data_IF_904157627614
#
_entry.id   IF_904157627614
#
_cell.length_a   1.000
_cell.length_b   1.000
_cell.length_c   1.000
_cell.angle_alpha   90.00
_cell.angle_beta   90.00
_cell.angle_gamma   90.00
#
_symmetry.space_group_name_H-M   'P 1'
#
loop_
_entity.id
_entity.type
_entity.pdbx_description
1 polymer ?
#
# COMPACT_ATOMS: atom_id res chain seq x y z
N UNK A 1 15.96 6.61 -28.97
CA UNK A 1 17.35 5.84 -27.58
C UNK A 1 17.51 7.21 -27.12
N UNK A 2 17.95 8.35 -27.43
CA UNK A 2 18.75 9.81 -26.98
C UNK A 2 17.53 10.26 -25.97
N UNK A 3 16.31 10.49 -26.23
CA UNK A 3 15.52 10.81 -25.60
C UNK A 3 14.84 10.20 -24.62
N UNK A 4 15.36 9.05 -24.30
CA UNK A 4 14.42 8.21 -23.30
C UNK A 4 15.93 8.29 -22.17
N UNK A 5 16.61 8.42 -22.48
CA UNK A 5 18.37 8.66 -21.55
C UNK A 5 18.40 9.99 -20.93
N UNK A 6 17.91 11.14 -21.72
CA UNK A 6 17.97 12.73 -21.33
C UNK A 6 16.72 12.54 -20.73
N UNK A 7 15.45 12.22 -20.68
CA UNK A 7 14.45 11.96 -19.66
C UNK A 7 14.38 11.59 -18.37
N UNK A 8 15.59 10.36 -18.62
CA UNK A 8 15.67 9.44 -17.31
C UNK A 8 17.41 10.21 -16.64
N UNK A 9 17.94 10.91 -17.11
CA UNK A 9 19.16 11.60 -16.23
C UNK A 9 17.94 12.72 -15.67
N UNK A 10 16.98 13.57 -16.35
CA UNK A 10 16.21 14.51 -15.75
C UNK A 10 15.34 14.53 -14.75
N UNK A 11 14.74 12.81 -14.50
CA UNK A 11 14.05 12.11 -13.30
C UNK A 11 15.03 12.07 -12.08
N UNK A 12 16.08 11.59 -12.40
CA UNK A 12 17.08 11.29 -11.22
C UNK A 12 17.25 12.71 -10.93
N UNK A 13 17.93 13.69 -11.40
CA UNK A 13 18.75 15.21 -11.09
C UNK A 13 17.07 15.29 -10.24
N UNK A 14 15.52 15.40 -10.86
CA UNK A 14 14.72 16.01 -9.74
C UNK A 14 15.04 14.88 -8.45
N UNK A 15 14.84 13.77 -8.50
CA UNK A 15 14.45 12.83 -7.51
C UNK A 15 15.50 13.05 -6.15
N UNK A 16 17.16 13.31 -6.87
CA UNK A 16 17.46 14.11 -5.95
C UNK A 16 17.98 15.05 -5.01
N UNK A 17 17.23 16.18 -5.81
CA UNK A 17 16.70 17.38 -5.67
C UNK A 17 15.43 17.02 -4.26
N UNK A 18 14.66 16.39 -4.52
CA UNK A 18 13.46 16.25 -3.85
C UNK A 18 14.16 15.12 -2.81
N UNK A 19 14.48 14.38 -2.66
CA UNK A 19 15.52 13.71 -1.54
C UNK A 19 15.80 14.71 -0.92
N UNK A 20 16.78 15.21 -1.29
CA UNK A 20 17.58 16.63 -0.68
C UNK A 20 16.97 17.20 0.26
N UNK A 21 15.44 18.32 -0.41
CA UNK A 21 14.99 19.05 0.34
C UNK A 21 13.33 18.59 0.99
N UNK A 22 12.79 17.50 0.49
CA UNK A 22 11.34 17.29 1.43
C UNK A 22 11.82 15.99 2.56
N UNK A 23 13.01 15.74 2.77
CA UNK A 23 12.78 14.70 4.00
C UNK A 23 12.29 13.33 3.59
N UNK A 24 11.96 13.31 2.60
CA UNK A 24 11.21 11.76 1.78
C UNK A 24 12.08 11.06 2.06
N UNK A 25 12.98 10.30 2.68
CA UNK A 25 14.09 9.18 3.01
C UNK A 25 14.35 8.15 4.10
N UNK A 26 14.02 6.87 3.38
CA UNK A 26 14.09 5.89 4.12
C UNK A 26 14.88 5.72 5.40
N UNK A 27 14.94 5.57 6.48
CA UNK A 27 13.69 5.25 6.92
C UNK A 27 12.92 6.52 7.16
N UNK A 28 11.62 6.74 6.72
CA UNK A 28 10.64 8.04 7.00
C UNK A 28 9.88 7.46 8.18
N UNK A 29 10.25 8.18 9.20
CA UNK A 29 9.94 8.71 10.58
C UNK A 29 9.19 10.29 10.62
N UNK A 30 8.21 10.15 11.69
CA UNK A 30 7.20 10.84 12.08
C UNK A 30 7.99 12.07 12.87
N UNK A 31 8.19 13.22 12.41
CA UNK A 31 9.01 14.73 12.82
C UNK A 31 8.13 14.98 14.41
N UNK A 32 9.15 14.79 15.10
CA UNK A 32 8.60 15.03 16.43
C UNK A 32 7.77 16.19 16.83
N UNK A 33 6.69 15.98 17.64
CA UNK A 33 5.66 16.87 18.03
C UNK A 33 4.63 17.29 17.06
N UNK A 34 4.90 16.25 15.69
CA UNK A 34 3.86 16.20 15.01
C UNK A 34 3.00 14.92 14.67
N UNK A 35 1.47 15.35 14.36
CA UNK A 35 0.65 13.82 14.11
C UNK A 35 0.94 13.14 13.02
N UNK A 36 0.91 11.89 13.02
CA UNK A 36 0.52 11.30 11.59
C UNK A 36 -0.24 12.34 10.78
N UNK A 37 -0.63 12.71 10.49
CA UNK A 37 -1.77 13.38 9.21
C UNK A 37 -0.83 14.72 9.05
N UNK A 38 -0.33 15.24 9.96
CA UNK A 38 0.49 16.46 9.77
C UNK A 38 1.67 16.69 9.48
N UNK A 39 2.45 15.69 9.94
CA UNK A 39 3.32 14.77 9.34
C UNK A 39 3.73 14.42 7.98
N UNK A 40 2.45 13.84 7.58
CA UNK A 40 2.46 13.48 6.23
C UNK A 40 1.68 14.69 5.32
N UNK A 41 0.86 15.76 5.62
CA UNK A 41 0.37 16.32 4.91
C UNK A 41 1.79 17.62 4.59
N UNK A 42 2.74 17.68 5.35
CA UNK A 42 4.01 18.40 5.19
C UNK A 42 4.82 17.99 4.77
N UNK A 43 4.89 16.85 4.64
CA UNK A 43 6.04 15.94 3.68
C UNK A 43 5.64 16.01 2.38
N UNK A 44 3.89 15.75 2.21
CA UNK A 44 3.49 15.76 0.93
C UNK A 44 3.49 17.36 0.19
N UNK A 45 3.33 18.43 0.89
CA UNK A 45 3.63 19.94 0.62
C UNK A 45 4.93 20.47 0.52
N UNK A 46 6.08 19.85 0.82
CA UNK A 46 7.31 19.87 0.61
C UNK A 46 7.92 19.47 -1.02
N UNK A 47 7.41 18.33 -1.05
CA UNK A 47 7.44 17.22 -2.03
C UNK A 47 6.69 17.56 -3.39
N UNK A 48 5.40 18.33 -3.50
CA UNK A 48 4.60 19.10 -4.37
C UNK A 48 5.43 20.40 -4.33
N UNK A 49 6.02 20.99 -3.59
CA UNK A 49 6.98 22.16 -3.70
C UNK A 49 8.31 22.30 -4.45
N UNK A 50 8.49 20.69 -4.35
CA UNK A 50 10.29 20.74 -5.67
C UNK A 50 9.29 20.88 -6.69
N UNK A 51 8.38 20.00 -7.08
CA UNK A 51 7.73 19.82 -8.39
C UNK A 51 7.23 20.88 -9.12
N UNK A 52 6.31 22.00 -8.15
CA UNK A 52 6.26 23.25 -8.84
C UNK A 52 7.98 24.37 -8.83
N UNK A 53 8.85 24.33 -8.13
CA UNK A 53 9.74 24.55 -8.45
C UNK A 53 10.44 24.17 -9.84
N UNK A 54 10.59 23.06 -9.47
CA UNK A 54 11.01 22.25 -11.03
C UNK A 54 10.33 22.70 -12.50
N UNK A 55 9.08 22.89 -12.33
CA UNK A 55 7.88 23.01 -13.23
C UNK A 55 8.58 24.52 -13.36
N UNK A 56 8.35 25.06 -13.06
CA UNK A 56 8.91 26.89 -12.99
C UNK A 56 10.30 27.18 -13.81
N UNK A 57 11.24 26.36 -12.81
CA UNK A 57 12.80 26.60 -13.36
C UNK A 57 13.21 25.65 -14.94
N UNK A 58 12.48 25.14 -15.31
CA UNK A 58 12.38 24.33 -16.44
C UNK A 58 11.32 24.18 -17.67
N UNK A 59 11.53 24.69 -19.06
CA UNK A 59 10.88 24.52 -19.83
C UNK A 59 11.44 23.15 -20.56
N UNK A 60 11.42 21.70 -20.32
CA UNK A 60 11.28 20.96 -20.80
C UNK A 60 10.62 19.70 -21.02
N UNK A 61 10.73 18.78 -21.72
CA UNK A 61 9.46 17.43 -21.46
C UNK A 61 9.38 16.92 -20.06
N UNK A 62 9.97 17.01 -19.39
CA UNK A 62 9.43 16.63 -17.91
C UNK A 62 8.88 17.68 -17.18
N UNK A 63 9.20 19.13 -17.04
CA UNK A 63 8.18 19.92 -16.44
C UNK A 63 7.00 19.93 -17.15
N UNK A 64 6.49 19.76 -18.28
CA UNK A 64 5.53 19.73 -19.13
C UNK A 64 4.67 18.14 -18.86
N UNK A 65 5.60 17.05 -18.60
CA UNK A 65 4.88 16.01 -18.20
C UNK A 65 4.14 16.32 -16.88
N UNK A 66 5.42 16.99 -15.88
CA UNK A 66 4.69 17.46 -14.17
C UNK A 66 3.66 17.78 -13.91
N UNK A 67 3.32 19.25 -15.27
CA UNK A 67 2.16 19.94 -15.23
C UNK A 67 1.03 19.13 -15.04
N UNK A 68 1.19 18.47 -16.25
CA UNK A 68 -0.37 17.20 -16.44
C UNK A 68 -0.60 16.63 -15.34
N UNK A 69 0.29 16.09 -14.38
CA UNK A 69 0.47 15.67 -13.56
C UNK A 69 0.05 16.36 -11.35
N UNK A 70 0.23 17.23 -11.95
CA UNK A 70 0.06 18.14 -10.63
C UNK A 70 -0.80 17.75 -9.63
N UNK A 71 -2.11 18.27 -10.67
CA UNK A 71 -3.87 17.94 -10.44
C UNK A 71 -3.86 16.93 -9.34
N UNK A 72 -3.31 15.91 -10.29
CA UNK A 72 -3.70 14.21 -9.40
C UNK A 72 -2.60 14.11 -8.15
N UNK A 73 -1.98 14.65 -8.60
CA UNK A 73 -0.90 14.84 -7.09
C UNK A 73 -1.24 15.18 -5.99
N UNK A 74 -2.15 17.01 -6.07
CA UNK A 74 -2.95 17.33 -5.19
C UNK A 74 -4.12 16.97 -4.74
N UNK A 75 -4.87 16.09 -5.70
CA UNK A 75 -6.27 15.37 -5.03
C UNK A 75 -5.30 14.37 -4.49
N UNK A 76 -4.54 13.36 -4.83
CA UNK A 76 -4.30 12.17 -4.28
C UNK A 76 -3.91 12.93 -2.53
N UNK A 77 -2.73 13.78 -2.87
CA UNK A 77 -2.50 14.32 -1.11
C UNK A 77 -3.67 14.66 -0.57
N UNK A 78 -5.09 14.99 -1.01
CA UNK A 78 -5.53 15.92 -0.37
C UNK A 78 -6.99 14.78 0.43
N UNK A 79 -7.04 13.75 -0.37
CA UNK A 79 -8.02 12.07 -0.36
C UNK A 79 -7.05 11.46 0.48
N UNK A 80 -5.90 11.29 0.57
CA UNK A 80 -5.25 10.26 1.89
C UNK A 80 -5.03 10.88 2.57
N UNK A 81 -5.11 12.42 3.22
CA UNK A 81 -5.56 13.10 4.37
C UNK A 81 -6.71 12.83 5.07
N UNK A 82 -7.88 12.97 4.07
CA UNK A 82 -9.29 12.95 4.47
C UNK A 82 -9.51 11.47 4.89
N UNK A 83 -8.80 10.22 4.07
CA UNK A 83 -8.88 9.01 4.26
C UNK A 83 -8.54 8.59 6.20
N UNK A 84 -7.24 9.48 6.44
CA UNK A 84 -6.50 9.17 7.13
C UNK A 84 -7.53 9.68 8.52
N UNK A 85 -8.10 10.60 8.37
CA UNK A 85 -9.16 11.83 9.13
C UNK A 85 -10.03 10.79 9.55
N UNK A 86 -10.77 10.29 8.20
CA UNK A 86 -12.13 9.29 9.00
C UNK A 86 -11.30 7.95 9.85
N UNK A 87 -10.35 7.23 8.93
CA UNK A 87 -9.90 6.24 10.02
C UNK A 87 -9.28 6.25 10.80
N UNK A 88 -8.67 7.50 11.21
CA UNK A 88 -8.12 8.17 13.25
C UNK A 88 -9.34 8.18 13.84
N UNK A 89 -10.55 8.54 13.32
CA UNK A 89 -11.56 9.17 13.78
C UNK A 89 -12.51 8.04 14.32
N UNK A 90 -12.60 6.70 13.38
CA UNK A 90 -13.09 5.78 13.81
C UNK A 90 -14.23 5.30 12.58
N UNK A 91 -14.37 6.32 11.88
CA UNK A 91 -15.40 6.09 10.85
C UNK A 91 -14.30 5.08 9.29
N UNK A 92 -14.45 3.87 10.21
CA UNK A 92 -14.04 2.86 8.52
C UNK A 92 -14.71 2.87 7.59
N UNK A 93 -15.40 2.97 7.45
CA UNK A 93 -16.64 3.13 6.10
C UNK A 93 -16.20 4.06 5.20
N UNK A 94 -16.57 6.01 5.46
CA UNK A 94 -16.11 6.90 5.12
C UNK A 94 -14.27 6.98 4.75
N UNK A 95 -13.47 6.12 5.52
CA UNK A 95 -12.28 6.26 5.17
C UNK A 95 -12.12 5.22 3.34
N UNK A 96 -12.59 3.96 3.63
CA UNK A 96 -12.65 2.93 2.72
C UNK A 96 -13.32 3.86 1.38
N UNK A 97 -14.26 4.19 1.37
CA UNK A 97 -15.03 5.03 0.30
C UNK A 97 -14.40 5.83 -0.27
N UNK A 98 -13.86 6.99 0.18
CA UNK A 98 -13.33 8.05 0.07
C UNK A 98 -11.75 7.11 -0.63
N UNK A 99 -11.15 6.63 -0.24
CA UNK A 99 -9.81 5.56 -0.39
C UNK A 99 -10.15 5.24 -1.94
N UNK A 100 -11.35 4.20 -1.83
CA UNK A 100 -11.91 3.63 -3.04
C UNK A 100 -12.14 4.85 -4.34
N UNK A 101 -12.90 5.64 -3.79
CA UNK A 101 -13.17 7.06 -5.30
C UNK A 101 -11.68 7.67 -5.68
N UNK A 102 -10.69 7.67 -4.52
CA UNK A 102 -9.49 8.33 -4.85
C UNK A 102 -9.22 7.59 -5.90
N UNK A 103 -8.65 6.42 -6.06
CA UNK A 103 -8.58 5.23 -6.74
C UNK A 103 -8.86 5.08 -8.51
N UNK A 104 -10.16 5.67 -8.08
CA UNK A 104 -10.92 5.24 -9.07
C UNK A 104 -10.84 5.82 -10.94
N UNK A 105 -10.34 7.12 -10.23
CA UNK A 105 -9.80 8.07 -11.65
C UNK A 105 -8.50 7.09 -12.74
N UNK A 106 -8.76 7.14 -14.03
CA UNK A 106 -8.10 6.75 -15.19
C UNK A 106 -6.75 7.08 -15.07
N UNK A 107 -6.76 8.65 -14.74
CA UNK A 107 -5.47 8.84 -14.27
C UNK A 107 -4.55 8.92 -13.09
N UNK A 108 -5.16 8.09 -12.01
CA UNK A 108 -4.74 7.30 -11.16
C UNK A 108 -4.19 5.55 -11.35
N UNK A 109 -5.98 5.08 -11.62
CA UNK A 109 -5.72 3.11 -11.45
C UNK A 109 -4.31 3.25 -12.78
N UNK A 110 -4.21 3.91 -13.77
CA UNK A 110 -3.34 3.06 -14.86
C UNK A 110 -1.46 3.24 -14.19
N UNK A 111 -1.19 4.25 -13.37
CA UNK A 111 -0.40 4.15 -13.08
C UNK A 111 0.19 3.33 -11.84
N UNK A 112 -1.00 2.76 -11.06
CA UNK A 112 -0.73 1.87 -9.99
C UNK A 112 -0.72 0.72 -10.64
N UNK A 113 -1.65 0.61 -11.92
CA UNK A 113 -1.14 -0.93 -12.66
C UNK A 113 0.45 -0.57 -12.92
N UNK A 114 1.10 0.16 -13.21
CA UNK A 114 2.69 0.45 -13.09
C UNK A 114 3.23 -0.08 -12.44
N UNK A 115 2.83 -0.20 -11.47
CA UNK A 115 3.84 -0.09 -10.25
C UNK A 115 3.35 -1.42 -9.56
N UNK A 116 2.10 -2.19 -9.88
CA UNK A 116 1.57 -3.44 -9.19
C UNK A 116 2.65 -4.31 -10.15
N UNK A 117 2.83 -5.53 -9.37
CA UNK A 117 3.36 -6.92 -9.42
C UNK A 117 1.80 -7.52 -9.48
N UNK A 118 1.50 -7.90 -11.09
CA UNK A 118 0.17 -8.93 -11.18
C UNK A 118 0.51 -9.72 -10.22
N UNK A 119 -0.96 -10.33 -9.73
CA UNK A 119 -1.18 -11.72 -9.04
C UNK A 119 -0.31 -12.95 -9.71
N UNK A 120 -0.88 -13.19 -11.24
CA UNK A 120 -0.45 -14.03 -12.15
C UNK A 120 1.06 -14.53 -11.99
N UNK A 121 2.27 -13.17 -11.20
CA UNK A 121 3.41 -12.86 -11.19
C UNK A 121 3.83 -13.78 -10.01
N UNK A 122 3.12 -13.13 -9.21
CA UNK A 122 3.42 -14.11 -7.93
C UNK A 122 2.96 -15.35 -7.48
N UNK A 123 2.00 -15.75 -8.29
CA UNK A 123 0.71 -17.54 -7.76
C UNK A 123 0.48 -17.78 -9.15
N UNK A 124 0.59 -18.70 -9.32
CA UNK A 124 0.13 -19.75 -10.64
C UNK A 124 -0.03 -21.14 -10.53
N UNK A 125 -0.41 -21.66 -11.07
CA UNK A 125 -0.63 -23.72 -10.59
C UNK A 125 0.75 -24.35 -10.04
N UNK A 126 2.14 -23.80 -10.80
CA UNK A 126 3.46 -24.39 -10.78
C UNK A 126 4.31 -23.74 -9.53
N UNK A 127 3.96 -22.39 -8.90
CA UNK A 127 3.87 -21.36 -7.58
C UNK A 127 2.87 -20.88 -6.60
N UNK A 128 2.11 -22.27 -6.04
CA UNK A 128 1.06 -21.57 -5.25
C UNK A 128 1.42 -20.96 -4.01
N UNK A 129 0.24 -20.00 -3.65
CA UNK A 129 0.40 -19.66 -2.29
C UNK A 129 -0.07 -21.05 -1.55
N UNK A 130 0.09 -20.32 -0.27
CA UNK A 130 -0.09 -21.17 0.87
C UNK A 130 -0.72 -20.57 2.18
N UNK A 131 -1.23 -21.64 2.47
CA UNK A 131 -2.16 -21.15 3.82
C UNK A 131 -2.13 -21.82 4.97
N UNK A 132 -1.10 -21.77 5.96
CA UNK A 132 -1.41 -22.03 7.39
C UNK A 132 -2.56 -22.01 8.73
N UNK A 133 -2.84 -22.78 9.44
CA UNK A 133 -4.01 -22.53 9.72
C UNK A 133 -3.43 -23.58 11.64
N UNK A 134 -3.65 -22.68 12.45
CA UNK A 134 -3.12 -23.41 13.82
C UNK A 134 -4.59 -24.00 14.50
N UNK A 135 -4.76 -25.30 14.61
CA UNK A 135 -6.38 -25.84 15.61
C UNK A 135 -5.67 -26.80 16.67
N UNK A 136 -6.67 -26.69 17.56
CA UNK A 136 -6.24 -27.62 18.35
C UNK A 136 -7.39 -29.45 18.48
N UNK A 137 -7.97 -29.11 17.52
CA UNK A 137 -8.87 -30.00 16.76
C UNK A 137 -8.91 -30.37 15.84
N UNK A 138 -8.80 -31.38 15.13
CA UNK A 138 -8.80 -31.59 13.67
C UNK A 138 -9.68 -31.35 12.77
N UNK A 139 -8.40 -30.74 11.67
CA UNK A 139 -9.52 -30.09 10.61
C UNK A 139 -9.39 -31.13 9.36
N UNK A 140 -11.26 -31.27 9.33
CA UNK A 140 -11.38 -32.31 8.53
C UNK A 140 -11.42 -32.15 6.66
N UNK A 141 -12.15 -30.63 6.78
CA UNK A 141 -12.50 -30.12 5.24
C UNK A 141 -11.82 -29.59 4.76
N UNK A 142 -11.36 -29.17 3.40
CA UNK A 142 -10.55 -27.56 2.97
C UNK A 142 -11.88 -26.81 2.94
N UNK A 143 -13.08 -26.59 3.90
CA UNK A 143 -13.61 -25.41 4.17
C UNK A 143 -13.21 -25.21 5.33
N UNK A 144 -12.50 -25.84 6.21
CA UNK A 144 -11.97 -25.68 7.26
C UNK A 144 -10.66 -24.47 7.10
N UNK A 145 -9.83 -24.74 5.79
CA UNK A 145 -8.89 -23.62 5.36
C UNK A 145 -9.41 -22.28 5.42
N UNK A 146 -10.48 -21.81 4.98
CA UNK A 146 -11.03 -20.83 4.06
C UNK A 146 -10.81 -19.85 5.65
N UNK A 147 -11.16 -18.73 5.47
CA UNK A 147 -11.25 -17.36 6.48
C UNK A 147 -12.44 -17.66 7.27
N UNK A 148 -12.61 -17.40 8.43
CA UNK A 148 -13.99 -17.84 9.50
C UNK A 148 -15.28 -17.31 8.84
N UNK A 149 -16.28 -18.19 9.09
CA UNK A 149 -17.49 -17.96 8.47
C UNK A 149 -17.88 -16.46 9.16
N UNK A 150 -18.46 -15.67 8.19
CA UNK A 150 -19.34 -14.52 8.44
C UNK A 150 -20.43 -14.54 10.24
N UNK A 151 -20.91 -15.85 9.77
CA UNK A 151 -21.97 -15.92 11.43
C UNK A 151 -21.06 -16.00 12.46
N UNK A 152 -19.68 -16.58 12.67
CA UNK A 152 -18.63 -16.77 13.41
C UNK A 152 -17.72 -15.14 13.56
N UNK A 153 -17.71 -14.28 12.97
CA UNK A 153 -17.30 -13.05 12.90
C UNK A 153 -16.39 -12.86 14.34
N UNK A 154 -17.30 -12.89 14.91
CA UNK A 154 -16.60 -12.50 16.76
C UNK A 154 -15.61 -12.88 16.99
N UNK A 155 -14.93 -14.26 16.40
CA UNK A 155 -13.74 -15.19 16.63
C UNK A 155 -12.70 -14.04 15.80
N UNK A 156 -12.93 -13.35 14.83
CA UNK A 156 -12.13 -12.92 14.47
C UNK A 156 -11.25 -11.62 14.68
N UNK A 157 -10.24 -11.71 15.08
CA UNK A 157 -9.35 -10.42 16.00
C UNK A 157 -8.95 -9.53 14.95
N UNK A 158 -8.43 -8.16 15.62
CA UNK A 158 -7.88 -7.44 14.47
C UNK A 158 -6.48 -8.12 13.64
N UNK A 159 -5.75 -7.68 12.64
CA UNK A 159 -4.87 -8.14 11.89
C UNK A 159 -4.18 -7.00 11.22
N UNK A 160 -3.28 -7.55 10.92
CA UNK A 160 -2.55 -6.02 10.07
C UNK A 160 -2.95 -5.54 8.65
N UNK A 161 -4.14 -6.28 8.23
CA UNK A 161 -4.98 -5.91 7.19
C UNK A 161 -5.85 -5.91 7.04
N UNK A 162 -6.88 -5.95 8.43
CA UNK A 162 -8.00 -6.95 8.54
C UNK A 162 -8.81 -5.81 9.99
N UNK A 163 -9.47 -5.62 10.08
CA UNK A 163 -10.18 -5.08 11.55
C UNK A 163 -11.06 -6.14 12.19
N UNK A 164 -11.27 -6.23 13.63
CA UNK A 164 -11.56 -7.06 14.49
C UNK A 164 -13.11 -7.17 13.63
N UNK A 165 -14.03 -8.61 13.41
CA UNK A 165 -15.28 -8.32 12.76
C UNK A 165 -15.16 -8.72 11.20
N UNK A 166 -14.54 -8.71 10.52
CA UNK A 166 -14.39 -8.58 8.74
C UNK A 166 -12.99 -9.49 8.79
N UNK A 167 -13.78 -10.69 8.37
CA UNK A 167 -12.83 -12.52 7.81
C UNK A 167 -12.25 -12.21 6.85
N UNK A 168 -10.95 -12.29 7.01
CA UNK A 168 -10.07 -11.94 6.21
C UNK A 168 -9.33 -13.20 5.29
N UNK A 169 -8.51 -13.25 4.20
CA UNK A 169 -7.54 -14.52 3.58
C UNK A 169 -6.16 -14.19 3.83
N UNK A 170 -5.58 -15.05 4.93
CA UNK A 170 -4.00 -14.43 4.71
C UNK A 170 -3.31 -15.46 3.80
N UNK A 171 -2.57 -15.30 3.09
CA UNK A 171 -1.61 -15.91 1.91
C UNK A 171 -0.09 -15.78 2.27
N UNK A 172 0.67 -16.63 2.11
CA UNK A 172 2.25 -16.58 2.12
C UNK A 172 2.98 -17.37 0.85
N UNK A 173 4.09 -16.71 0.57
CA UNK A 173 4.68 -17.12 -0.71
C UNK A 173 5.46 -18.58 -0.39
N UNK A 174 5.67 -19.11 0.65
CA UNK A 174 5.91 -20.08 1.47
C UNK A 174 5.34 -20.83 3.22
N UNK A 175 5.30 -22.18 3.34
CA UNK A 175 4.89 -22.52 4.59
C UNK A 175 5.59 -21.44 5.80
N UNK A 176 7.21 -21.66 5.76
CA UNK A 176 7.90 -20.80 6.69
C UNK A 176 7.71 -19.04 6.82
N UNK A 177 6.81 -18.64 5.54
CA UNK A 177 6.88 -17.44 5.90
C UNK A 177 5.47 -17.22 6.68
N UNK A 178 4.39 -18.10 6.88
CA UNK A 178 3.30 -18.25 7.14
C UNK A 178 3.42 -18.99 8.43
N UNK A 179 4.11 -20.02 9.21
CA UNK A 179 4.45 -20.09 10.08
C UNK A 179 5.42 -19.16 11.12
N UNK A 180 6.23 -18.08 10.16
CA UNK A 180 6.73 -17.20 11.02
C UNK A 180 5.74 -15.68 11.26
N UNK A 181 4.72 -15.40 10.42
CA UNK A 181 4.14 -14.64 11.03
C UNK A 181 2.61 -15.14 11.65
N UNK A 182 2.82 -16.49 12.04
CA UNK A 182 1.65 -17.01 12.61
C UNK A 182 2.52 -16.98 14.40
N UNK A 183 3.75 -16.55 14.42
CA UNK A 183 4.48 -16.40 15.76
C UNK A 183 5.25 -17.89 16.25
N UNK A 184 5.08 -18.88 15.13
CA UNK A 184 5.54 -19.86 14.75
C UNK A 184 5.40 -21.45 16.39
N UNK A 185 4.05 -21.39 15.92
CA UNK A 185 3.48 -22.51 16.77
C UNK A 185 3.70 -23.81 16.50
N UNK A 186 3.69 -24.58 17.38
CA UNK A 186 4.13 -26.28 17.20
C UNK A 186 3.11 -26.78 15.93
N UNK A 187 4.43 -28.09 15.34
CA UNK A 187 4.22 -28.09 14.37
C UNK A 187 2.88 -29.17 14.34
N UNK A 188 2.75 -29.98 15.51
CA UNK A 188 1.83 -31.08 15.75
C UNK A 188 0.32 -30.57 15.40
N UNK A 189 0.29 -29.32 15.48
CA UNK A 189 -0.99 -28.61 15.64
C UNK A 189 -1.69 -27.52 13.98
N UNK A 190 -0.79 -27.68 12.89
CA UNK A 190 -0.68 -26.91 11.93
C UNK A 190 -1.49 -27.69 10.66
N UNK A 191 -2.57 -27.15 9.95
CA UNK A 191 -3.05 -27.49 8.91
C UNK A 191 -2.44 -26.51 7.68
N UNK A 192 -2.21 -27.17 6.60
CA UNK A 192 -1.65 -26.76 5.41
C UNK A 192 -2.51 -26.67 4.14
N UNK A 193 -2.96 -25.55 3.23
CA UNK A 193 -3.01 -25.80 2.14
C UNK A 193 -2.59 -24.77 1.38
N UNK A 194 -2.16 -25.63 0.20
CA UNK A 194 -1.66 -24.87 -1.33
C UNK A 194 -2.93 -24.35 -2.07
#
# INVERSE_FOLDING_TARGET
MHIQQELDEELNNLFDTIRKKSSIRPPIEIEKNLTLIDDFALKCSKFRGCLVDYIQENDNRLSLRLRNRLRAVDIMQKEIVSCLECFLSGDIKSAYDSFESMLEPRTISRHIENICIPLSDLCNEDKPLFRVRKSDTPLTSRRDMFHIPFSQRHFVRAQRFSVAGLPCLYLGTSLYICWREMDKPDFDKLYISA
#
